data_IF_497149657338
#
_entry.id   IF_497149657338
#
_cell.length_a   1.000
_cell.length_b   1.000
_cell.length_c   1.000
_cell.angle_alpha   90.00
_cell.angle_beta   90.00
_cell.angle_gamma   90.00
#
_symmetry.space_group_name_H-M   'P 1'
#
loop_
_entity.id
_entity.type
_entity.pdbx_description
1 polymer ?
#
# COMPACT_ATOMS: atom_id res chain seq x y z
N UNK A 1 22.38 -3.31 9.62
CA UNK A 1 22.61 -3.25 8.19
C UNK A 1 23.03 -2.29 7.56
N UNK A 2 24.21 -1.77 6.18
CA UNK A 2 24.42 -1.20 5.32
C UNK A 2 24.47 -1.67 4.46
N UNK A 3 23.81 -1.12 3.44
CA UNK A 3 23.50 -1.81 1.77
C UNK A 3 22.59 -1.19 0.91
N UNK A 4 23.06 -1.53 -0.54
CA UNK A 4 21.66 -0.89 -1.41
C UNK A 4 20.72 -1.80 -0.96
N UNK A 5 19.24 -1.46 -1.88
CA UNK A 5 17.83 -2.30 -2.36
C UNK A 5 17.26 -1.49 -3.60
N UNK A 6 17.22 -2.78 -4.55
CA UNK A 6 16.88 -2.86 -5.78
C UNK A 6 15.18 -3.45 -5.54
N UNK A 7 14.97 -3.94 -4.26
CA UNK A 7 13.66 -4.26 -3.97
C UNK A 7 12.65 -3.77 -4.71
N UNK A 8 11.80 -4.29 -5.90
CA UNK A 8 10.37 -3.83 -6.51
C UNK A 8 9.10 -4.59 -5.34
N UNK A 9 8.24 -4.01 -5.08
CA UNK A 9 7.26 -4.46 -4.15
C UNK A 9 6.03 -4.34 -4.79
N UNK A 10 5.47 -5.82 -5.49
CA UNK A 10 4.59 -5.35 -6.22
C UNK A 10 3.44 -6.60 -5.33
N UNK A 11 2.18 -6.89 -6.07
CA UNK A 11 0.90 -7.49 -5.66
C UNK A 11 1.32 -8.76 -6.02
N UNK A 12 1.20 -9.51 -4.67
CA UNK A 12 1.76 -11.20 -4.50
C UNK A 12 2.79 -11.08 -3.83
N UNK A 13 3.39 -10.05 -3.62
CA UNK A 13 4.48 -10.13 -2.81
C UNK A 13 4.17 -10.75 -0.69
N UNK A 14 5.01 -11.37 -0.67
CA UNK A 14 4.83 -11.99 0.57
C UNK A 14 5.57 -11.42 1.98
N UNK A 15 5.17 -10.58 2.85
CA UNK A 15 5.80 -9.50 3.52
C UNK A 15 6.23 -10.79 4.74
N UNK A 16 8.09 -10.18 5.02
CA UNK A 16 8.40 -10.73 5.79
C UNK A 16 8.55 -10.30 7.32
N UNK A 17 8.56 -8.81 7.01
CA UNK A 17 8.92 -8.30 8.53
C UNK A 17 7.69 -7.20 9.15
N UNK A 18 7.10 -6.75 8.00
CA UNK A 18 6.02 -5.36 8.12
C UNK A 18 4.70 -6.11 8.07
N UNK A 19 4.03 -5.51 9.11
CA UNK A 19 2.75 -6.16 9.50
C UNK A 19 1.80 -4.59 8.75
N UNK A 20 2.21 -3.49 9.39
CA UNK A 20 1.37 -2.63 9.05
C UNK A 20 2.14 -1.21 8.40
N UNK A 21 1.42 -0.81 7.77
CA UNK A 21 1.57 0.25 7.17
C UNK A 21 1.85 1.57 7.20
N UNK A 22 1.97 3.29 7.49
CA UNK A 22 1.53 4.11 7.34
C UNK A 22 2.48 5.21 6.30
N UNK A 23 1.39 5.53 5.46
CA UNK A 23 2.04 6.42 4.14
C UNK A 23 1.31 7.25 3.45
N UNK A 24 1.47 8.09 2.50
CA UNK A 24 0.92 9.41 2.21
C UNK A 24 -0.33 8.55 0.62
N UNK A 25 -1.21 9.77 0.49
CA UNK A 25 -1.73 8.96 -0.77
C UNK A 25 -0.87 8.85 -2.08
N UNK A 26 -0.89 8.36 -3.05
CA UNK A 26 -0.18 7.91 -4.18
C UNK A 26 -0.50 8.35 -5.50
N UNK A 27 0.37 8.59 -6.62
CA UNK A 27 -0.68 9.12 -7.59
C UNK A 27 -1.12 7.65 -8.34
N UNK A 28 -2.23 7.28 -8.97
CA UNK A 28 -2.20 6.61 -9.85
C UNK A 28 -1.19 6.15 -10.72
N UNK A 29 -0.34 4.83 -10.75
CA UNK A 29 0.26 4.23 -11.95
C UNK A 29 1.48 4.81 -11.08
N UNK A 30 1.60 4.76 -10.07
CA UNK A 30 3.02 4.94 -9.14
C UNK A 30 3.64 3.63 -8.65
N UNK A 31 4.92 3.79 -8.60
CA UNK A 31 5.73 2.33 -7.95
C UNK A 31 5.17 2.42 -6.48
N UNK A 32 5.02 3.44 -5.76
CA UNK A 32 4.20 3.34 -4.14
C UNK A 32 2.70 2.85 -4.14
N UNK A 33 1.98 3.11 -5.08
CA UNK A 33 0.73 2.34 -5.55
C UNK A 33 0.55 0.88 -5.53
N UNK A 34 2.11 0.76 -5.96
CA UNK A 34 2.03 -0.80 -6.30
C UNK A 34 2.42 -1.24 -5.06
N UNK A 35 3.22 -0.99 -3.99
CA UNK A 35 3.42 -1.20 -2.83
C UNK A 35 2.31 -1.38 -2.14
N UNK A 36 1.56 -0.58 -2.19
CA UNK A 36 0.60 -0.59 -1.14
C UNK A 36 -0.58 -1.16 -1.72
N UNK A 37 -0.50 -1.50 -2.86
CA UNK A 37 -1.30 -2.81 -3.35
C UNK A 37 -0.99 -3.89 -3.22
N UNK A 38 0.24 -3.90 -2.94
CA UNK A 38 0.70 -5.75 -2.57
C UNK A 38 0.77 -5.69 -1.03
N UNK A 39 0.67 -4.84 -0.67
CA UNK A 39 -0.56 -5.08 1.18
C UNK A 39 -1.71 -5.05 1.26
N UNK A 40 -2.57 -4.35 0.96
CA UNK A 40 -3.80 -4.12 0.70
C UNK A 40 -4.85 -5.09 -0.29
N UNK A 41 -4.12 -5.23 -1.63
CA UNK A 41 -4.99 -5.65 -2.49
C UNK A 41 -5.67 -4.44 -3.19
N UNK A 42 -5.52 -4.50 -4.31
CA UNK A 42 -6.09 -3.57 -5.71
C UNK A 42 -7.15 -3.44 -5.41
N UNK A 43 -8.01 -4.32 -5.38
CA UNK A 43 -9.94 -3.49 -5.32
C UNK A 43 -9.76 -2.73 -3.91
N UNK A 44 -9.76 -3.46 -2.76
CA UNK A 44 -9.67 -2.58 -1.76
C UNK A 44 -9.17 -1.47 -1.57
N UNK A 45 -7.72 -0.90 -2.23
CA UNK A 45 -6.95 -0.05 -2.58
C UNK A 45 -8.28 1.21 -3.24
N UNK A 46 -8.42 0.98 -4.49
CA UNK A 46 -9.60 2.19 -5.41
C UNK A 46 -10.48 1.82 -4.73
N UNK A 47 -11.08 1.38 -3.61
CA UNK A 47 -12.35 1.88 -2.87
C UNK A 47 -11.98 2.52 -2.30
N UNK A 48 -10.44 2.08 -0.80
CA UNK A 48 -10.19 3.76 -0.20
C UNK A 48 -9.90 4.70 -0.79
N UNK A 49 -9.78 5.12 -2.06
CA UNK A 49 -8.69 6.00 -3.04
C UNK A 49 -10.29 6.87 -3.03
N UNK A 50 -11.24 5.95 -3.55
CA UNK A 50 -12.66 6.70 -3.88
C UNK A 50 -13.36 7.46 -2.79
N UNK A 51 -13.09 6.46 -1.65
CA UNK A 51 -13.47 7.22 -0.34
C UNK A 51 -12.91 8.46 0.23
N UNK A 52 -11.73 8.52 0.09
CA UNK A 52 -10.75 9.44 0.33
C UNK A 52 -10.46 10.91 -1.11
N UNK A 53 -11.53 10.92 -2.28
CA UNK A 53 -11.52 11.25 -2.74
C UNK A 53 -13.29 12.17 -2.40
N UNK A 54 -13.70 11.64 -2.11
CA UNK A 54 -15.11 11.79 -1.94
C UNK A 54 -14.86 12.41 -0.42
N UNK A 55 -14.56 12.37 0.53
CA UNK A 55 -14.00 13.05 1.76
C UNK A 55 -13.44 14.70 1.20
N UNK A 56 -12.47 14.79 0.07
CA UNK A 56 -11.68 15.85 0.05
C UNK A 56 -10.34 15.65 0.52
N UNK A 57 -9.58 14.20 0.99
CA UNK A 57 -8.46 14.34 1.63
C UNK A 57 -7.86 14.55 0.86
N UNK A 58 -6.09 15.69 1.32
CA UNK A 58 -5.37 15.79 -0.17
C UNK A 58 -4.26 14.68 0.21
N UNK A 59 -4.29 15.06 -1.03
CA UNK A 59 -2.86 14.00 -1.70
C UNK A 59 -1.55 14.47 -1.84
N UNK A 60 -0.54 13.52 -2.27
CA UNK A 60 0.90 13.71 -2.41
C UNK A 60 1.67 14.25 -1.44
N UNK A 61 2.90 14.52 -1.06
CA UNK A 61 3.90 14.72 -0.63
C UNK A 61 3.66 15.38 0.77
N UNK A 62 2.71 16.09 0.72
CA UNK A 62 2.44 17.27 1.79
C UNK A 62 0.80 16.81 2.31
N UNK A 63 -0.02 16.23 1.60
CA UNK A 63 -0.97 15.70 1.97
C UNK A 63 -1.56 15.19 3.35
N UNK A 64 -2.44 14.36 3.41
CA UNK A 64 -3.22 13.42 4.72
C UNK A 64 -2.56 12.17 4.05
N UNK A 65 -2.42 11.37 5.01
CA UNK A 65 -2.26 10.10 5.68
C UNK A 65 -2.49 9.35 5.87
N UNK A 66 -2.05 7.63 4.86
CA UNK A 66 -3.23 6.01 5.35
C UNK A 66 -1.91 5.81 6.38
N UNK A 67 -3.03 5.08 7.23
CA UNK A 67 -2.72 4.17 8.03
C UNK A 67 -3.59 2.43 7.67
N UNK A 68 -2.50 1.88 7.34
CA UNK A 68 -2.93 0.36 7.28
C UNK A 68 -2.51 -0.77 8.64
N UNK A 69 -3.55 -1.41 9.06
CA UNK A 69 -3.14 -1.84 10.33
C UNK A 69 -3.18 -3.39 9.89
N UNK A 70 -2.34 -4.25 10.93
CA UNK A 70 -1.73 -5.56 10.34
C UNK A 70 -3.28 -6.52 10.08
N UNK A 71 -4.79 -6.43 10.27
CA UNK A 71 -5.73 -6.71 10.04
C UNK A 71 -6.01 -6.43 8.68
N UNK A 72 -5.78 -5.67 8.15
CA UNK A 72 -6.00 -4.86 6.52
C UNK A 72 -5.15 -5.58 5.59
N UNK A 73 -3.63 -6.39 5.98
CA UNK A 73 -2.74 -7.00 5.06
C UNK A 73 -3.50 -8.43 4.79
N UNK A 74 -3.24 -8.42 3.27
CA UNK A 74 -4.01 -9.76 2.33
C UNK A 74 -2.74 -10.44 2.53
N UNK A 75 -3.27 -11.13 2.90
CA UNK A 75 -2.67 -13.09 3.14
C UNK A 75 -2.83 -13.43 2.06
N UNK A 76 -1.35 -14.01 1.74
CA UNK A 76 -1.33 -14.37 0.68
C UNK A 76 -2.08 -15.68 0.21
N UNK A 77 -3.04 -15.89 -1.30
CA UNK A 77 -3.22 -17.01 -1.22
C UNK A 77 -2.92 -18.58 -0.84
N UNK A 78 -3.07 -18.83 -0.50
CA UNK A 78 -1.90 -20.55 -0.06
C UNK A 78 -1.24 -21.33 -0.95
N UNK A 79 -0.43 -21.43 -1.45
CA UNK A 79 0.50 -22.06 -3.22
C UNK A 79 -0.86 -23.41 -3.37
N UNK A 80 -1.21 -23.34 -4.28
CA UNK A 80 -1.38 -24.20 -4.84
C UNK A 80 -0.17 -25.20 -5.56
#
# INVERSE_FOLDING_TARGET
YCGKTNLFIYPGYQWQVVEGLITNFHLPRSSLLMLVSAMVGRERLLTLYQDAIALSYRFYSFGDAMLILPEAKTTPLPDF
#
